data_IF_401813713265
#
_entry.id   IF_401813713265
#
_cell.length_a   1.000
_cell.length_b   1.000
_cell.length_c   1.000
_cell.angle_alpha   90.00
_cell.angle_beta   90.00
_cell.angle_gamma   90.00
#
_symmetry.space_group_name_H-M   'P 1'
#
loop_
_entity.id
_entity.type
_entity.pdbx_description
1 polymer ?
#
# COMPACT_ATOMS: atom_id res chain seq x y z
N UNK A 1 -20.52 -11.75 2.84
CA UNK A 1 -20.26 -10.71 2.89
C UNK A 1 -20.88 -9.51 1.76
N UNK A 2 -21.41 -8.23 2.13
CA UNK A 2 -22.37 -8.02 1.27
C UNK A 2 -22.32 -6.24 1.83
N UNK A 3 -21.65 -5.52 0.75
CA UNK A 3 -21.34 -4.49 1.05
C UNK A 3 -21.44 -2.89 0.16
N UNK A 4 -21.63 -1.91 0.08
CA UNK A 4 -21.98 -0.66 -0.89
C UNK A 4 -21.35 0.42 -0.68
N UNK A 5 -20.11 0.41 -1.48
CA UNK A 5 -19.47 1.98 -1.67
C UNK A 5 -19.66 2.78 -2.73
N UNK A 6 -18.54 4.04 -3.08
CA UNK A 6 -18.36 4.92 -3.82
C UNK A 6 -17.22 4.24 -4.76
N UNK A 7 -17.63 4.07 -5.99
CA UNK A 7 -16.90 3.18 -6.75
C UNK A 7 -15.38 3.80 -7.06
N UNK A 8 -15.25 5.19 -7.51
CA UNK A 8 -14.28 6.11 -8.00
C UNK A 8 -12.76 6.02 -6.05
N UNK A 9 -13.66 5.76 -5.35
CA UNK A 9 -13.17 5.42 -3.66
C UNK A 9 -12.46 3.86 -3.96
N UNK A 10 -13.57 2.88 -4.68
CA UNK A 10 -12.86 1.37 -4.38
C UNK A 10 -11.81 1.33 -5.30
N UNK A 11 -11.78 2.35 -6.35
CA UNK A 11 -10.69 1.74 -7.63
C UNK A 11 -9.53 2.73 -7.18
N UNK A 12 -9.45 3.10 -6.41
CA UNK A 12 -8.13 4.08 -5.87
C UNK A 12 -7.70 2.91 -4.33
N UNK A 13 -8.47 2.52 -3.70
CA UNK A 13 -7.99 1.38 -2.81
C UNK A 13 -7.71 0.11 -3.53
N UNK A 14 -8.18 -0.13 -4.80
CA UNK A 14 -7.78 -1.37 -5.15
C UNK A 14 -6.60 -1.49 -6.20
N UNK A 15 -6.28 -0.01 -6.66
CA UNK A 15 -5.48 0.43 -7.12
C UNK A 15 -3.76 0.62 -6.25
N UNK A 16 -3.81 0.85 -5.19
CA UNK A 16 -3.29 1.26 -4.46
C UNK A 16 -2.79 -0.38 -4.05
N UNK A 17 -3.46 -1.03 -3.49
CA UNK A 17 -3.35 -2.63 -3.06
C UNK A 17 -2.58 -3.30 -4.09
N UNK A 18 -2.91 -3.04 -5.34
CA UNK A 18 -2.57 -4.27 -6.15
C UNK A 18 -0.90 -4.01 -6.56
N UNK A 19 -0.41 -2.86 -6.37
CA UNK A 19 1.49 -2.22 -6.09
C UNK A 19 1.98 -3.22 -5.32
N UNK A 20 1.55 -3.38 -4.20
CA UNK A 20 2.39 -4.64 -3.25
C UNK A 20 1.78 -6.60 -3.60
N UNK A 21 1.26 -5.95 -4.55
CA UNK A 21 0.97 -7.72 -5.16
C UNK A 21 2.31 -8.16 -6.24
N UNK A 22 2.55 -9.41 -5.65
CA UNK A 22 3.92 -9.85 -5.92
C UNK A 22 3.41 -10.05 -8.15
N UNK A 23 4.53 -10.37 -9.04
CA UNK A 23 4.07 -10.92 -9.86
C UNK A 23 4.42 -12.23 -10.39
N UNK A 24 5.59 -12.87 -9.31
CA UNK A 24 5.66 -14.22 -9.28
C UNK A 24 5.67 -14.56 -8.07
N UNK A 25 4.79 -15.75 -7.48
CA UNK A 25 4.96 -16.03 -6.22
C UNK A 25 4.20 -18.24 -6.18
N UNK A 26 4.67 -18.52 -5.42
CA UNK A 26 4.31 -19.94 -4.74
C UNK A 26 2.93 -19.76 -4.41
N UNK A 27 2.53 -19.05 -3.55
CA UNK A 27 1.18 -19.09 -3.09
C UNK A 27 -0.01 -18.18 -3.29
N UNK A 28 -0.88 -18.81 -3.79
CA UNK A 28 -2.10 -18.58 -4.65
C UNK A 28 -2.76 -17.27 -4.62
N UNK A 29 -3.16 -17.31 -3.16
CA UNK A 29 -3.53 -16.28 -2.79
C UNK A 29 -2.70 -14.78 -2.74
N UNK A 30 -1.39 -14.59 -2.94
CA UNK A 30 -1.01 -13.14 -2.46
C UNK A 30 -0.92 -12.59 -4.21
N UNK A 31 -1.91 -13.30 -5.23
CA UNK A 31 -2.05 -12.93 -6.66
C UNK A 31 -3.23 -11.70 -6.60
N UNK A 32 -3.99 -11.88 -5.31
CA UNK A 32 -5.60 -11.00 -4.78
C UNK A 32 -4.93 -10.81 -4.09
N UNK A 33 -6.34 -9.31 -4.54
CA UNK A 33 -6.22 -8.19 -2.87
C UNK A 33 -7.28 -8.78 -1.96
N UNK A 34 -6.55 -9.05 -0.60
CA UNK A 34 -7.55 -9.51 0.31
C UNK A 34 -8.58 -8.08 0.40
N UNK A 35 -9.97 -8.41 0.59
CA UNK A 35 -10.99 -7.67 0.66
C UNK A 35 -12.00 -7.90 1.77
N UNK A 36 -11.99 -7.14 3.09
CA UNK A 36 -12.52 -6.88 4.30
C UNK A 36 -14.18 -6.08 4.50
N UNK A 37 -15.34 -6.30 4.68
CA UNK A 37 -16.24 -5.44 5.08
C UNK A 37 -16.02 -5.78 6.37
N UNK A 38 -16.09 -4.60 7.29
CA UNK A 38 -16.38 -4.59 8.68
C UNK A 38 -17.50 -4.11 9.13
N UNK A 39 -19.09 -4.36 9.10
CA UNK A 39 -20.15 -3.86 10.01
C UNK A 39 -20.07 -2.87 10.88
N UNK A 40 -19.70 -3.18 11.84
CA UNK A 40 -19.27 -2.45 13.29
C UNK A 40 -18.52 -0.95 12.75
N UNK A 41 -17.48 -1.32 11.89
CA UNK A 41 -16.47 0.01 11.64
C UNK A 41 -17.30 0.32 10.81
N UNK A 42 -18.23 -0.18 10.05
CA UNK A 42 -18.84 0.60 8.45
C UNK A 42 -17.41 0.89 7.89
N UNK A 43 -16.42 0.12 7.56
CA UNK A 43 -15.36 0.07 6.41
C UNK A 43 -15.23 -1.50 5.62
N UNK A 44 -14.73 -0.48 4.35
CA UNK A 44 -14.28 -1.32 3.78
C UNK A 44 -13.11 -1.66 3.82
N UNK A 45 -12.00 -2.59 3.61
CA UNK A 45 -10.48 -2.20 3.79
C UNK A 45 -10.15 -3.35 2.24
N UNK A 46 -9.13 -3.07 1.95
CA UNK A 46 -8.34 -3.55 0.97
C UNK A 46 -6.88 -3.78 1.53
N UNK A 47 -6.28 -5.25 1.32
CA UNK A 47 -5.12 -5.33 1.71
C UNK A 47 -4.57 -6.20 0.82
N UNK A 48 -2.87 -5.37 0.31
CA UNK A 48 -2.53 -6.69 -0.43
C UNK A 48 -0.90 -6.90 0.57
N UNK A 49 -0.28 -7.79 -0.06
CA UNK A 49 1.29 -8.00 0.75
C UNK A 49 2.28 -8.87 -1.06
N UNK A 50 3.46 -8.96 -0.82
CA UNK A 50 4.25 -9.40 -1.36
C UNK A 50 5.62 -9.79 -0.25
N UNK A 51 4.99 -9.65 0.88
CA UNK A 51 6.07 -10.51 2.15
C UNK A 51 7.04 -9.55 2.47
N UNK A 52 7.63 -8.82 1.73
CA UNK A 52 8.48 -7.57 1.58
C UNK A 52 7.85 -6.29 2.03
N UNK A 53 6.53 -5.77 1.23
CA UNK A 53 5.88 -4.57 1.18
C UNK A 53 4.54 -5.13 1.33
N UNK A 54 3.72 -4.64 2.32
CA UNK A 54 2.30 -4.36 2.43
C UNK A 54 1.61 -2.96 2.60
N UNK A 55 0.42 -3.00 2.07
CA UNK A 55 -0.67 -2.09 1.34
C UNK A 55 -1.34 -2.23 2.41
N UNK A 56 -2.43 -1.75 3.10
CA UNK A 56 -3.39 -2.00 3.51
C UNK A 56 -4.46 -0.44 3.55
N UNK A 57 -5.51 -0.36 2.80
CA UNK A 57 -5.98 0.72 2.43
C UNK A 57 -7.81 0.99 3.06
N UNK A 58 -7.85 1.89 3.33
CA UNK A 58 -9.27 1.57 4.08
C UNK A 58 -10.30 2.58 2.99
N UNK A 59 -11.86 2.30 3.48
CA UNK A 59 -12.49 3.96 3.23
C UNK A 59 -14.17 3.39 4.03
N UNK A 60 -14.58 4.63 4.10
CA UNK A 60 -16.19 4.21 4.88
C UNK A 60 -17.09 3.82 3.55
N UNK A 61 -17.75 2.66 3.55
CA UNK A 61 -18.57 1.68 3.22
C UNK A 61 -19.72 1.33 4.26
N UNK A 62 -20.92 1.49 3.12
CA UNK A 62 -22.50 0.68 3.75
C UNK A 62 -22.39 -0.64 4.06
N UNK A 63 -21.94 -1.70 4.82
CA UNK A 63 -21.87 -2.72 5.02
C UNK A 63 -22.82 -3.46 5.43
N UNK A 64 -23.75 -4.33 4.55
CA UNK A 64 -24.95 -5.08 5.63
C UNK A 64 -24.44 -6.56 6.17
N UNK A 65 -23.67 -6.70 5.73
CA UNK A 65 -23.14 -8.17 6.09
C UNK A 65 -21.69 -8.06 6.12
N UNK A 66 -20.62 -8.41 7.28
CA UNK A 66 -19.23 -8.45 7.35
C UNK A 66 -18.67 -9.66 6.42
N UNK A 67 -17.75 -9.83 6.59
CA UNK A 67 -16.96 -10.77 5.77
C UNK A 67 -15.29 -9.97 4.73
N UNK A 68 -15.38 -11.43 4.34
CA UNK A 68 -14.08 -11.69 3.44
C UNK A 68 -13.58 -12.38 2.56
N UNK A 69 -13.05 -11.95 1.40
CA UNK A 69 -12.51 -12.38 -0.07
C UNK A 69 -11.46 -12.29 -0.41
N UNK A 70 -11.43 -13.05 -1.19
CA UNK A 70 -9.62 -12.56 -2.10
C UNK A 70 -10.10 -12.32 -3.08
N UNK A 71 -10.06 -11.43 -3.77
CA UNK A 71 -10.57 -11.00 -5.18
C UNK A 71 -8.92 -10.64 -6.25
N UNK A 72 -8.75 -12.05 -7.07
CA UNK A 72 -7.78 -11.23 -8.14
C UNK A 72 -7.58 -9.61 -8.40
N UNK A 73 -5.98 -9.46 -8.28
CA UNK A 73 -5.56 -7.88 -8.24
C UNK A 73 -5.62 -7.21 -9.80
N UNK A 74 -5.53 -8.53 -10.68
CA UNK A 74 -5.28 -8.02 -12.09
C UNK A 74 -7.15 -7.24 -12.80
N UNK A 75 -8.00 -8.46 -12.21
CA UNK A 75 -9.23 -8.33 -11.98
C UNK A 75 -10.12 -6.85 -11.90
N UNK A 76 -9.54 -6.62 -10.59
CA UNK A 76 -10.64 -5.80 -9.69
C UNK A 76 -10.46 -4.22 -10.28
N UNK A 77 -9.36 -3.38 -10.67
CA UNK A 77 -9.19 -2.12 -10.96
C UNK A 77 -9.43 -2.13 -11.84
N UNK A 78 -9.07 -3.66 -12.96
CA UNK A 78 -9.94 -3.19 -14.41
C UNK A 78 -11.74 -3.17 -14.20
N UNK A 79 -12.16 -3.73 -13.39
CA UNK A 79 -13.51 -4.21 -13.50
C UNK A 79 -14.33 -2.67 -13.00
N UNK A 80 -13.50 -1.87 -11.88
CA UNK A 80 -13.91 -0.84 -10.85
C UNK A 80 -14.23 0.03 -12.30
N UNK A 81 -13.06 0.36 -12.91
CA UNK A 81 -12.75 0.99 -13.49
C UNK A 81 -14.02 1.62 -15.11
N UNK A 82 -14.16 -0.10 -15.56
CA UNK A 82 -15.57 0.13 -16.40
C UNK A 82 -17.09 -0.01 -15.94
N UNK A 83 -17.44 -0.14 -14.67
CA UNK A 83 -18.78 -0.06 -14.01
C UNK A 83 -18.93 1.39 -14.48
N UNK A 84 -20.22 1.12 -14.77
CA UNK A 84 -21.36 2.15 -14.86
C UNK A 84 -21.44 2.43 -13.50
N UNK A 85 -21.90 4.20 -13.20
CA UNK A 85 -22.47 4.92 -12.19
C UNK A 85 -21.20 4.85 -10.95
N UNK A 86 -21.54 5.69 -9.59
CA UNK A 86 -21.21 6.20 -8.92
C UNK A 86 -20.70 4.85 -7.77
N UNK A 87 -21.55 4.57 -7.59
CA UNK A 87 -21.81 2.86 -6.43
C UNK A 87 -21.51 1.84 -6.71
N UNK A 88 -20.83 1.18 -5.78
CA UNK A 88 -20.78 -0.56 -6.25
C UNK A 88 -20.97 -1.55 -5.17
N UNK A 89 -22.04 -2.37 -5.48
CA UNK A 89 -22.01 -3.37 -4.29
C UNK A 89 -20.92 -4.50 -4.91
N UNK A 90 -20.38 -5.18 -3.38
CA UNK A 90 -19.89 -6.63 -3.47
C UNK A 90 -20.93 -7.54 -2.62
N UNK A 91 -21.37 -8.42 -3.71
CA UNK A 91 -21.30 -9.79 -2.72
C UNK A 91 -20.94 -11.15 -2.83
N UNK A 92 -20.57 -11.50 -1.37
CA UNK A 92 -20.11 -13.06 -1.79
C UNK A 92 -21.29 -13.89 -2.15
N UNK A 93 -21.51 -15.18 -3.22
CA UNK A 93 -22.93 -15.73 -3.18
C UNK A 93 -22.20 -17.07 -3.31
N UNK A 94 -22.04 -17.66 -2.04
CA UNK A 94 -21.37 -18.74 -1.79
C UNK A 94 -20.41 -19.39 -1.54
N UNK A 95 -19.50 -20.63 -1.87
CA UNK A 95 -18.11 -20.25 -1.63
C UNK A 95 -17.38 -20.10 -3.02
N UNK A 96 -16.32 -19.24 -2.91
CA UNK A 96 -15.68 -19.24 -3.99
C UNK A 96 -16.11 -18.02 -4.88
N UNK A 97 -17.44 -17.56 -4.66
CA UNK A 97 -18.10 -16.94 -6.31
C UNK A 97 -18.08 -15.36 -5.44
N UNK A 98 -17.55 -14.31 -6.05
CA UNK A 98 -18.36 -12.55 -5.72
C UNK A 98 -18.61 -11.95 -7.13
N UNK A 99 -20.07 -11.64 -6.33
CA UNK A 99 -20.79 -10.59 -7.07
C UNK A 99 -20.26 -9.32 -7.18
N UNK A 100 -19.92 -8.35 -8.51
CA UNK A 100 -19.80 -6.83 -8.44
C UNK A 100 -20.26 -6.17 -9.30
N UNK A 101 -20.94 -5.26 -8.71
CA UNK A 101 -22.54 -4.84 -9.36
C UNK A 101 -22.34 -3.20 -9.66
N UNK A 102 -22.95 -2.94 -10.41
CA UNK A 102 -23.22 -1.08 -10.41
C UNK A 102 -24.39 -0.87 -11.50
N UNK A 103 -25.34 -0.54 -11.18
CA UNK A 103 -26.21 0.28 -12.15
C UNK A 103 -26.96 -1.23 -12.88
N UNK A 104 -26.63 -1.56 -13.72
CA UNK A 104 -27.43 -2.41 -14.71
C UNK A 104 -25.81 -3.03 -14.99
N UNK A 105 -24.86 -3.26 -14.64
CA UNK A 105 -23.59 -4.26 -15.19
C UNK A 105 -23.51 -4.84 -13.88
N UNK A 106 -23.13 -6.08 -13.99
CA UNK A 106 -22.73 -7.33 -13.00
C UNK A 106 -21.38 -8.00 -13.27
N UNK A 107 -20.75 -8.44 -12.46
CA UNK A 107 -19.73 -9.76 -13.06
C UNK A 107 -19.55 -10.08 -11.85
N UNK A 108 -19.43 -11.43 -12.50
CA UNK A 108 -19.07 -12.73 -11.65
C UNK A 108 -17.68 -13.33 -11.73
N UNK A 109 -16.77 -13.56 -10.49
CA UNK A 109 -15.59 -13.70 -10.33
C UNK A 109 -15.41 -14.86 -9.33
N UNK A 110 -14.63 -15.47 -9.71
CA UNK A 110 -14.19 -16.51 -8.89
C UNK A 110 -13.05 -16.01 -7.86
N UNK A 111 -12.84 -16.26 -6.51
CA UNK A 111 -12.30 -16.12 -5.56
C UNK A 111 -11.66 -16.87 -4.22
N UNK A 112 -10.48 -16.59 -4.04
CA UNK A 112 -9.57 -17.12 -3.20
C UNK A 112 -9.91 -17.91 -2.09
N UNK A 113 -9.02 -18.43 -1.32
CA UNK A 113 -9.89 -18.29 -0.34
C UNK A 113 -9.17 -17.59 1.11
N UNK A 114 -9.98 -16.45 1.65
CA UNK A 114 -9.65 -15.32 2.42
C UNK A 114 -8.91 -15.83 3.59
N UNK A 115 -9.38 -16.76 4.26
CA UNK A 115 -8.77 -17.68 5.19
C UNK A 115 -7.28 -18.38 5.49
N UNK A 116 -6.82 -18.36 4.00
CA UNK A 116 -5.24 -18.42 3.80
C UNK A 116 -4.84 -17.51 2.99
N UNK A 117 -5.10 -16.59 3.45
CA UNK A 117 -4.22 -15.30 2.70
C UNK A 117 -3.60 -15.24 3.64
N UNK A 118 -2.13 -14.84 3.87
CA UNK A 118 -0.87 -14.68 5.03
C UNK A 118 -1.65 -12.71 5.36
N UNK A 119 -2.49 -12.74 6.06
CA UNK A 119 -2.46 -11.28 6.36
C UNK A 119 -1.10 -10.49 6.92
N UNK A 120 -0.52 -9.26 6.83
CA UNK A 120 0.46 -8.55 7.45
C UNK A 120 -0.37 -8.22 9.11
N UNK A 121 0.67 -8.58 9.78
CA UNK A 121 0.12 -7.78 10.89
C UNK A 121 0.31 -6.53 11.01
N UNK A 122 -0.79 -5.74 11.30
CA UNK A 122 -0.87 -4.19 11.05
C UNK A 122 0.09 -3.38 12.76
N UNK A 123 0.79 -2.81 12.37
CA UNK A 123 1.64 -2.36 13.25
C UNK A 123 1.21 -1.13 14.13
N UNK A 124 1.39 -1.20 15.51
CA UNK A 124 1.36 0.17 16.55
C UNK A 124 2.18 0.75 16.27
N UNK A 125 2.08 1.93 15.30
CA UNK A 125 3.18 2.92 15.85
C UNK A 125 3.41 3.77 16.82
N UNK A 126 4.27 3.76 18.16
CA UNK A 126 4.44 4.79 19.25
C UNK A 126 5.05 6.04 18.74
N UNK A 127 5.94 6.06 18.08
CA UNK A 127 7.46 7.38 18.15
C UNK A 127 6.75 7.78 16.77
N UNK A 128 6.22 8.46 15.77
CA UNK A 128 5.68 8.71 14.34
C UNK A 128 6.50 10.08 14.50
N UNK A 129 6.65 10.37 13.24
CA UNK A 129 7.51 11.78 12.74
C UNK A 129 6.26 12.00 11.50
N UNK A 130 6.03 13.43 11.24
CA UNK A 130 5.19 13.50 9.80
C UNK A 130 6.37 13.84 9.13
N UNK A 131 6.01 12.94 7.71
CA UNK A 131 6.80 13.51 6.66
C UNK A 131 5.82 13.17 5.62
N UNK A 132 6.17 14.49 4.54
CA UNK A 132 5.54 14.89 3.18
C UNK A 132 6.72 14.78 2.16
N UNK A 133 5.74 14.86 0.84
CA UNK A 133 7.00 15.43 -0.19
C UNK A 133 7.50 14.12 -0.60
N UNK A 134 7.10 13.29 -0.30
CA UNK A 134 7.57 11.43 -0.65
C UNK A 134 7.62 11.44 -2.11
N UNK A 135 6.95 11.73 -2.74
CA UNK A 135 6.99 11.45 -4.02
C UNK A 135 7.88 12.42 -4.72
N UNK A 136 8.12 13.63 -4.21
CA UNK A 136 8.85 14.73 -5.16
C UNK A 136 10.29 13.94 -4.65
N UNK A 137 10.80 13.01 -3.36
CA UNK A 137 12.10 12.71 -2.23
C UNK A 137 12.09 11.53 -3.73
N UNK A 138 11.25 10.78 -3.59
CA UNK A 138 11.56 9.29 -4.87
C UNK A 138 12.42 9.78 -6.20
N UNK A 139 10.97 10.63 -7.12
CA UNK A 139 11.94 11.04 -7.86
C UNK A 139 13.09 11.28 -8.19
N UNK A 140 13.45 12.12 -6.84
CA UNK A 140 14.82 12.82 -7.57
C UNK A 140 15.85 12.14 -7.05
N UNK A 141 15.73 11.18 -6.15
CA UNK A 141 16.88 9.66 -5.82
C UNK A 141 17.27 8.45 -6.04
N UNK A 142 15.63 8.03 -6.63
CA UNK A 142 15.68 6.50 -7.10
C UNK A 142 16.33 6.36 -8.22
N UNK A 143 16.38 6.96 -9.49
CA UNK A 143 17.10 6.76 -10.66
C UNK A 143 18.47 6.58 -10.45
N UNK A 144 19.13 7.44 -9.18
CA UNK A 144 20.94 6.70 -9.07
C UNK A 144 20.90 5.59 -7.67
N UNK A 145 19.63 4.65 -7.14
CA UNK A 145 19.80 3.63 -6.63
C UNK A 145 20.08 2.36 -7.76
N UNK A 146 20.86 1.45 -7.32
CA UNK A 146 21.14 0.32 -7.81
C UNK A 146 20.26 -0.79 -8.45
N UNK A 147 20.33 -1.24 -9.34
CA UNK A 147 19.57 -2.67 -10.02
C UNK A 147 20.40 -3.82 -9.76
N UNK A 148 19.56 -5.11 -10.25
CA UNK A 148 20.47 -6.14 -10.38
C UNK A 148 21.42 -6.62 -9.55
N UNK A 149 22.40 -7.02 -9.27
CA UNK A 149 22.84 -7.95 -8.61
C UNK A 149 24.10 -7.32 -7.86
N UNK A 150 23.85 -6.14 -7.29
CA UNK A 150 24.66 -5.29 -6.74
C UNK A 150 24.34 -5.43 -5.62
N UNK A 151 25.64 -4.98 -4.82
CA UNK A 151 25.12 -4.90 -3.13
C UNK A 151 24.31 -4.33 -2.62
N UNK A 152 23.11 -5.33 -1.29
CA UNK A 152 22.29 -4.65 -1.36
C UNK A 152 21.96 -3.21 -0.61
N UNK A 153 23.06 -2.82 0.02
CA UNK A 153 22.94 -1.40 0.74
C UNK A 153 22.75 -0.26 -0.78
N UNK A 154 23.68 -0.28 -2.03
CA UNK A 154 23.17 0.22 -2.90
C UNK A 154 21.82 0.12 -3.83
N UNK A 155 21.02 -0.90 -2.98
CA UNK A 155 19.77 -1.00 -3.25
C UNK A 155 18.58 -0.27 -2.45
N UNK A 156 19.27 0.77 -1.84
CA UNK A 156 18.57 1.36 -0.62
C UNK A 156 18.47 3.00 -1.07
N UNK A 157 17.26 3.74 -0.61
CA UNK A 157 17.50 5.08 -0.28
C UNK A 157 18.05 5.10 1.29
N UNK A 158 18.75 5.90 1.60
CA UNK A 158 18.90 6.25 3.34
C UNK A 158 18.00 7.65 3.11
N UNK A 159 16.77 7.21 4.02
CA UNK A 159 16.67 8.56 4.64
C UNK A 159 16.83 8.85 5.78
N UNK A 160 17.08 10.59 5.95
CA UNK A 160 17.71 10.79 6.89
C UNK A 160 16.81 12.06 7.63
N UNK A 161 16.13 11.66 8.88
CA UNK A 161 15.12 12.61 9.93
C UNK A 161 16.57 13.33 10.83
N UNK A 162 15.77 14.39 10.97
CA UNK A 162 16.63 15.80 12.11
C UNK A 162 16.26 16.84 12.39
N UNK A 163 16.58 17.43 13.44
CA UNK A 163 16.45 18.86 13.78
C UNK A 163 16.02 19.59 12.28
N UNK A 164 16.30 19.19 10.94
CA UNK A 164 16.71 20.24 10.44
C UNK A 164 15.62 19.58 8.87
N UNK A 165 14.73 18.73 9.03
CA UNK A 165 14.34 18.37 8.28
C UNK A 165 14.81 16.59 7.23
N UNK A 166 14.05 15.92 6.66
CA UNK A 166 14.29 15.24 5.98
C UNK A 166 15.16 15.43 4.83
N UNK A 167 15.67 14.45 4.62
CA UNK A 167 17.01 14.38 3.95
C UNK A 167 16.74 12.86 2.58
N UNK A 168 16.86 12.16 1.65
CA UNK A 168 16.77 11.19 1.04
C UNK A 168 18.32 11.19 0.25
N UNK A 169 19.29 10.49 0.14
CA UNK A 169 20.40 9.95 -0.45
C UNK A 169 20.25 8.99 -1.41
N UNK A 170 20.99 8.36 -2.43
CA UNK A 170 20.65 7.01 -3.23
C UNK A 170 22.48 7.13 -3.83
N UNK A 171 22.87 6.02 -3.65
CA UNK A 171 24.21 5.65 -5.09
C UNK A 171 24.09 4.22 -5.72
N UNK A 172 24.38 4.60 -6.63
CA UNK A 172 24.93 3.50 -7.27
C UNK A 172 26.32 2.71 -7.37
N UNK A 173 27.27 3.28 -7.14
CA UNK A 173 29.02 3.67 -6.60
C UNK A 173 29.09 4.73 -8.22
N UNK A 174 28.13 4.69 -8.81
CA UNK A 174 28.56 5.77 -10.38
C UNK A 174 28.01 6.91 -9.84
N UNK A 175 27.21 7.39 -9.48
CA UNK A 175 26.65 8.81 -9.27
C UNK A 175 26.10 8.56 -8.00
N UNK A 176 25.99 9.49 -6.80
CA UNK A 176 25.22 9.95 -6.20
C UNK A 176 24.18 10.73 -6.14
N UNK A 177 22.77 10.82 -6.28
CA UNK A 177 22.18 11.87 -5.61
C UNK A 177 21.45 11.83 -4.39
N UNK A 178 21.12 13.17 -3.72
CA UNK A 178 20.48 13.64 -2.55
C UNK A 178 19.45 14.82 -3.06
N UNK A 179 18.44 14.73 -2.23
CA UNK A 179 17.46 15.86 -2.19
C UNK A 179 17.17 15.90 -0.38
N UNK A 180 16.53 17.35 -0.52
CA UNK A 180 16.08 17.64 0.88
C UNK A 180 14.34 17.42 0.48
N UNK A 181 13.69 17.17 1.62
CA UNK A 181 12.34 17.00 1.48
C UNK A 181 11.51 18.17 2.14
N UNK A 182 10.53 18.09 3.06
CA UNK A 182 9.74 19.33 3.38
C UNK A 182 10.82 19.64 4.92
N UNK A 183 11.29 20.87 5.20
CA UNK A 183 11.74 21.43 6.68
C UNK A 183 10.41 21.05 7.54
N UNK A 184 9.35 20.99 7.39
CA UNK A 184 8.84 20.44 9.14
C UNK A 184 8.78 19.39 9.07
N UNK A 185 9.38 18.33 8.17
CA UNK A 185 9.30 16.83 8.96
C UNK A 185 10.75 17.08 9.99
N UNK A 186 10.33 17.23 10.74
CA UNK A 186 11.49 17.44 11.67
C UNK A 186 11.51 16.21 13.16
N UNK A 187 12.63 15.64 13.56
CA UNK A 187 12.87 14.72 15.01
C UNK A 187 13.47 15.34 15.84
N UNK A 188 13.70 15.39 16.62
CA UNK A 188 14.23 15.90 17.65
C UNK A 188 15.73 15.11 18.19
N UNK A 189 15.76 13.92 17.52
CA UNK A 189 17.32 13.50 17.08
C UNK A 189 17.42 12.88 15.92
N UNK A 190 18.49 12.84 15.28
CA UNK A 190 18.84 12.42 13.59
C UNK A 190 18.51 10.32 13.54
N UNK A 191 17.72 10.32 12.92
CA UNK A 191 17.89 8.97 12.60
C UNK A 191 17.85 8.46 11.29
N UNK A 192 18.75 7.92 10.94
CA UNK A 192 18.87 7.42 9.50
C UNK A 192 18.33 6.13 9.39
N UNK A 193 17.44 5.70 8.27
CA UNK A 193 17.12 4.62 7.77
C UNK A 193 17.26 4.31 6.20
N UNK A 194 17.83 3.19 5.92
CA UNK A 194 17.94 2.22 4.94
C UNK A 194 16.81 2.03 4.02
N UNK A 195 15.96 2.51 3.12
CA UNK A 195 14.64 2.22 2.62
C UNK A 195 14.84 1.41 1.35
N UNK A 196 14.30 0.27 1.54
CA UNK A 196 14.60 -0.63 0.11
C UNK A 196 14.28 0.24 -1.46
N UNK A 197 15.18 0.71 -2.31
CA UNK A 197 14.40 1.64 -3.55
C UNK A 197 12.82 1.16 -3.96
N UNK A 198 13.19 -0.27 -4.19
CA UNK A 198 11.62 -0.96 -4.51
C UNK A 198 10.48 0.14 -4.03
N UNK A 199 10.58 -0.40 -2.52
CA UNK A 199 9.35 -0.29 -1.55
C UNK A 199 9.45 1.37 -1.23
N UNK A 200 10.54 2.09 -1.82
CA UNK A 200 10.24 3.67 -1.74
C UNK A 200 9.40 4.21 -3.20
N UNK A 201 9.47 3.23 -4.10
CA UNK A 201 8.89 3.47 -5.24
C UNK A 201 7.49 2.96 -5.53
N UNK A 202 7.38 2.10 -4.64
CA UNK A 202 5.88 1.74 -4.78
C UNK A 202 5.31 2.90 -3.88
N UNK A 203 5.81 3.04 -2.83
CA UNK A 203 5.29 4.19 -1.85
C UNK A 203 4.84 5.52 -2.61
N UNK A 204 5.87 6.04 -3.40
CA UNK A 204 5.75 7.20 -3.95
C UNK A 204 4.85 6.95 -5.59
N UNK A 205 4.52 5.59 -5.65
CA UNK A 205 3.64 5.49 -6.95
C UNK A 205 1.62 5.26 -6.33
N UNK A 206 1.55 4.89 -4.82
CA UNK A 206 0.17 5.16 -4.45
C UNK A 206 -0.03 6.32 -3.50
N UNK A 207 1.22 7.47 -3.44
CA UNK A 207 0.96 8.66 -2.62
C UNK A 207 0.65 9.94 -3.49
N UNK A 208 0.24 10.80 -3.60
CA UNK A 208 -0.03 12.00 -3.55
C UNK A 208 1.62 13.01 -3.38
N UNK A 209 1.67 14.03 -3.76
CA UNK A 209 2.55 15.05 -3.59
C UNK A 209 2.00 15.70 -2.29
N UNK A 210 1.03 15.63 -1.85
CA UNK A 210 0.08 16.83 -0.69
C UNK A 210 0.09 15.80 0.34
N UNK A 211 0.42 14.39 0.33
CA UNK A 211 -0.05 13.94 1.44
C UNK A 211 1.10 13.78 2.20
N UNK A 212 0.59 13.77 3.49
CA UNK A 212 1.33 13.35 5.06
C UNK A 212 1.28 12.54 5.51
N UNK A 213 2.32 11.57 5.72
CA UNK A 213 2.26 10.17 6.53
C UNK A 213 2.97 10.74 7.99
N UNK A 214 1.94 9.77 8.86
CA UNK A 214 3.07 9.03 10.10
C UNK A 214 3.98 8.30 9.61
N UNK A 215 5.07 8.56 9.84
CA UNK A 215 6.11 7.74 9.40
C UNK A 215 6.90 7.11 10.94
N UNK A 216 7.21 5.39 11.25
CA UNK A 216 7.25 5.06 12.07
C UNK A 216 8.28 3.58 12.34
N UNK A 217 9.23 3.55 12.70
CA UNK A 217 10.00 2.28 12.87
C UNK A 217 8.94 0.81 13.90
N UNK A 218 9.02 -0.10 13.24
CA UNK A 218 8.18 -1.29 13.68
C UNK A 218 9.02 -2.35 13.78
N UNK A 219 8.80 -3.41 14.61
CA UNK A 219 9.61 -4.47 14.80
C UNK A 219 10.31 -5.61 13.43
N UNK A 220 9.68 -5.18 12.34
CA UNK A 220 10.28 -6.00 10.88
C UNK A 220 10.55 -4.68 9.83
N UNK A 221 10.06 -3.78 10.20
CA UNK A 221 10.79 -2.47 9.35
C UNK A 221 10.23 -0.99 9.71
N UNK A 222 9.74 -0.84 8.22
CA UNK A 222 9.11 0.77 8.60
C UNK A 222 7.79 1.14 7.89
N UNK A 223 6.98 1.63 8.70
CA UNK A 223 5.74 1.66 8.23
C UNK A 223 5.25 3.45 8.04
N UNK A 224 4.30 3.56 6.98
CA UNK A 224 3.75 5.23 6.65
C UNK A 224 2.53 4.97 6.57
N UNK A 225 1.48 6.08 7.60
CA UNK A 225 0.22 6.11 7.67
C UNK A 225 -0.39 7.08 7.29
N UNK A 226 -1.50 7.56 7.04
CA UNK A 226 -2.35 8.71 6.06
C UNK A 226 -3.16 8.89 6.90
N UNK A 227 -4.04 7.91 7.37
CA UNK A 227 -4.96 7.92 8.25
C UNK A 227 -6.04 6.81 7.34
N UNK A 228 -5.84 6.67 5.97
CA UNK A 228 -6.65 5.64 5.22
C UNK A 228 -5.98 4.35 4.43
N UNK A 229 -4.95 4.81 4.32
CA UNK A 229 -3.55 4.10 3.91
C UNK A 229 -2.35 3.91 5.04
N UNK A 230 -2.40 1.96 5.49
CA UNK A 230 -1.00 1.82 5.91
C UNK A 230 -0.04 1.44 4.92
N UNK A 231 1.14 1.61 4.85
CA UNK A 231 2.24 0.80 3.83
C UNK A 231 3.35 0.40 4.52
N UNK A 232 3.58 -0.54 5.00
CA UNK A 232 4.72 -1.26 5.56
C UNK A 232 5.79 -2.32 4.47
N UNK A 233 7.02 -1.83 4.88
CA UNK A 233 8.07 -2.07 4.43
C UNK A 233 8.94 -3.06 5.61
N UNK A 234 9.77 -3.98 5.03
CA UNK A 234 10.54 -4.58 5.68
C UNK A 234 12.01 -3.80 5.13
N UNK A 235 12.70 -3.37 6.32
CA UNK A 235 14.55 -2.72 5.81
C UNK A 235 15.35 -3.96 5.82
N UNK A 236 16.28 -3.49 5.06
CA UNK A 236 17.82 -4.44 4.55
C UNK A 236 18.66 -4.39 6.10
N UNK A 237 18.52 -5.42 6.23
CA UNK A 237 20.03 -5.73 7.29
C UNK A 237 21.04 -5.46 7.39
#
# INVERSE_FOLDING_TARGET
MRVHANRDSALVLAAQASKAVPKITTIPELKGIHMEADARLAMLTMTATNQEVSIRASMPAAVEESGSAVIPADLLPDILKRLPGDQVSFSTVGPGIIHIGSGYAEYRLNILDAAKYPLPEVPFLEDTIPVSGICSLARQTLFAAAAGDQQNILKTVRLKVGPYGLKATSSNGFCIAEAAGDKNCVAASETCILVPARSLSILAAISLDSDVYQMGLTREGLAFWNGTTMFCTHLID
#
